data_IF_004303912510
#
_entry.id   IF_004303912510
#
_cell.length_a   1.000
_cell.length_b   1.000
_cell.length_c   1.000
_cell.angle_alpha   90.00
_cell.angle_beta   90.00
_cell.angle_gamma   90.00
#
_symmetry.space_group_name_H-M   'P 1'
#
loop_
_entity.id
_entity.type
_entity.pdbx_description
1 polymer ?
#
# COMPACT_ATOMS: atom_id res chain seq x y z
N UNK A 1 -12.38 12.50 -8.84
CA UNK A 1 -11.17 12.89 -9.36
C UNK A 1 -10.45 14.00 -9.39
N UNK A 2 -11.77 15.23 -9.32
CA UNK A 2 -10.98 16.91 -8.89
C UNK A 2 -10.48 17.01 -7.82
N UNK A 3 -10.63 15.98 -6.85
CA UNK A 3 -9.61 16.27 -5.45
C UNK A 3 -8.30 15.52 -5.91
N UNK A 4 -7.56 14.52 -6.77
CA UNK A 4 -6.38 14.54 -6.85
C UNK A 4 -5.65 15.66 -7.78
N UNK A 5 -5.07 16.71 -7.43
CA UNK A 5 -4.33 17.79 -8.48
C UNK A 5 -3.35 17.64 -7.83
N UNK A 6 -2.50 18.24 -8.63
CA UNK A 6 -1.33 18.38 -7.62
C UNK A 6 -0.59 17.58 -7.45
N UNK A 7 -0.55 16.29 -8.04
CA UNK A 7 -0.12 15.25 -7.96
C UNK A 7 1.58 15.01 -7.78
N UNK A 8 2.24 14.78 -7.24
CA UNK A 8 3.61 14.71 -7.94
C UNK A 8 4.18 12.86 -7.80
N UNK A 9 3.91 11.96 -7.02
CA UNK A 9 3.84 10.76 -7.28
C UNK A 9 2.82 9.50 -7.20
N UNK A 10 2.66 8.50 -8.24
CA UNK A 10 1.74 7.98 -7.97
C UNK A 10 2.52 6.50 -7.81
N UNK A 11 2.11 5.82 -6.69
CA UNK A 11 2.52 4.82 -6.16
C UNK A 11 2.09 3.78 -6.94
N UNK A 12 2.62 2.23 -7.35
CA UNK A 12 1.76 0.85 -8.05
C UNK A 12 2.58 0.08 -6.75
N UNK A 13 1.95 -0.57 -5.95
CA UNK A 13 2.34 -1.75 -5.38
C UNK A 13 2.51 -3.19 -6.43
N UNK A 14 1.45 -3.26 -6.81
CA UNK A 14 1.44 -4.51 -7.67
C UNK A 14 0.69 -4.29 -8.76
N UNK A 15 0.01 -5.54 -10.14
CA UNK A 15 -0.55 -4.91 -11.60
C UNK A 15 -1.99 -5.59 -10.96
N UNK A 16 -2.30 -5.64 -10.15
CA UNK A 16 -3.97 -6.74 -9.96
C UNK A 16 -4.71 -4.98 -10.46
N UNK A 17 -6.46 -5.90 -10.93
CA UNK A 17 -6.80 -4.77 -12.15
C UNK A 17 -7.59 -3.61 -10.14
N UNK A 18 -8.12 -4.20 -9.29
CA UNK A 18 -8.25 -3.03 -7.99
C UNK A 18 -7.27 -2.15 -7.41
N UNK A 19 -5.88 -2.26 -7.75
CA UNK A 19 -4.64 -2.09 -7.76
C UNK A 19 -4.07 -0.87 -8.81
N UNK A 20 -4.30 -1.11 -10.03
CA UNK A 20 -3.81 -0.86 -11.45
C UNK A 20 -4.97 -0.83 -12.25
N UNK A 21 -5.95 0.29 -11.71
CA UNK A 21 -6.68 0.50 -13.35
C UNK A 21 -6.47 1.78 -14.26
N UNK A 22 -6.83 1.22 -15.52
CA UNK A 22 -5.85 1.71 -16.61
C UNK A 22 -7.19 3.02 -17.00
N UNK A 23 -8.33 3.08 -16.29
CA UNK A 23 -8.96 4.52 -16.79
C UNK A 23 -8.59 4.89 -15.59
N UNK A 24 -8.39 4.63 -14.34
CA UNK A 24 -8.36 5.87 -13.35
C UNK A 24 -6.78 6.28 -13.08
N UNK A 25 -5.70 5.55 -13.49
CA UNK A 25 -4.70 6.46 -13.77
C UNK A 25 -4.71 7.19 -15.17
N UNK A 26 -5.53 6.79 -16.51
CA UNK A 26 -6.02 7.94 -17.52
C UNK A 26 -6.26 9.16 -16.74
N UNK A 27 -7.41 9.29 -15.81
CA UNK A 27 -7.77 10.24 -15.39
C UNK A 27 -6.22 11.18 -14.72
N UNK A 28 -5.73 10.65 -13.39
CA UNK A 28 -5.09 11.41 -12.55
C UNK A 28 -3.74 11.79 -13.57
N UNK A 29 -2.81 11.20 -14.75
CA UNK A 29 -2.45 11.33 -15.80
C UNK A 29 -2.79 12.69 -16.52
N UNK A 30 -3.97 12.77 -16.90
CA UNK A 30 -4.37 14.20 -17.45
C UNK A 30 -4.81 15.08 -16.62
N UNK A 31 -4.69 15.14 -15.61
CA UNK A 31 -5.04 15.99 -14.31
C UNK A 31 -4.02 16.26 -13.66
N UNK A 32 -2.66 15.62 -14.06
CA UNK A 32 -1.29 16.17 -13.31
C UNK A 32 -0.11 16.14 -14.43
N UNK A 33 0.41 16.62 -15.05
CA UNK A 33 1.28 16.22 -16.28
C UNK A 33 2.22 16.37 -16.12
N UNK A 34 2.82 16.41 -14.70
CA UNK A 34 3.72 16.22 -13.92
C UNK A 34 4.28 15.21 -13.37
N UNK A 35 3.15 14.59 -12.88
CA UNK A 35 3.08 13.57 -12.21
C UNK A 35 4.31 12.56 -12.48
N UNK A 36 4.79 11.82 -11.87
CA UNK A 36 5.69 10.47 -12.12
C UNK A 36 4.95 9.26 -11.21
N UNK A 37 5.32 7.95 -12.06
CA UNK A 37 5.14 6.68 -11.36
C UNK A 37 6.15 6.17 -10.88
N UNK A 38 6.02 5.78 -9.72
CA UNK A 38 6.97 4.53 -9.16
C UNK A 38 6.33 3.17 -8.71
N UNK A 39 6.75 2.04 -9.24
CA UNK A 39 6.75 0.84 -9.14
C UNK A 39 7.14 -0.67 -8.90
N UNK A 40 7.19 -1.31 -9.07
CA UNK A 40 8.11 -2.73 -8.96
C UNK A 40 8.44 -2.75 -10.88
N UNK A 41 9.77 -3.58 -11.06
CA UNK A 41 10.33 -4.17 -12.05
C UNK A 41 9.32 -4.24 -13.02
N UNK A 42 9.01 -4.12 -14.44
CA UNK A 42 8.62 -5.25 -15.36
C UNK A 42 6.57 -4.15 -15.15
N UNK A 43 6.11 -3.24 -14.31
CA UNK A 43 4.99 -2.63 -14.23
C UNK A 43 5.28 -1.72 -15.36
N UNK A 44 6.36 -0.87 -15.00
CA UNK A 44 6.33 0.17 -16.08
C UNK A 44 6.74 -0.16 -17.48
N UNK A 45 6.82 -1.15 -18.05
CA UNK A 45 6.67 -1.13 -19.62
C UNK A 45 5.08 -1.58 -20.12
N UNK A 46 4.24 -2.36 -18.97
CA UNK A 46 2.86 -1.92 -19.25
C UNK A 46 2.21 -0.69 -19.18
N UNK A 47 2.60 0.32 -17.96
CA UNK A 47 2.46 1.43 -17.85
C UNK A 47 2.43 2.59 -19.24
N UNK A 48 3.97 2.13 -19.63
CA UNK A 48 4.60 2.96 -20.73
C UNK A 48 3.90 2.37 -22.07
N UNK A 49 2.97 1.39 -21.97
CA UNK A 49 2.55 1.08 -23.39
C UNK A 49 1.34 1.62 -23.22
N UNK A 50 0.39 1.96 -22.17
CA UNK A 50 -0.39 2.91 -22.09
C UNK A 50 -0.10 4.30 -21.98
N UNK A 51 0.50 4.92 -21.67
CA UNK A 51 0.95 6.43 -21.90
C UNK A 51 2.62 6.89 -21.64
N UNK A 52 2.72 6.27 -22.98
CA UNK A 52 4.13 6.72 -23.35
C UNK A 52 4.84 7.92 -23.06
N UNK A 53 4.33 8.97 -22.49
CA UNK A 53 4.86 10.04 -21.95
C UNK A 53 4.69 10.49 -20.83
N UNK A 54 4.62 9.04 -19.67
CA UNK A 54 4.59 9.22 -18.29
C UNK A 54 5.77 8.65 -18.29
N UNK A 55 6.94 9.65 -17.03
CA UNK A 55 8.01 9.32 -16.53
C UNK A 55 7.55 7.95 -16.03
N UNK A 56 8.08 6.80 -15.30
CA UNK A 56 8.58 5.59 -14.79
C UNK A 56 9.07 5.43 -14.37
N UNK A 57 9.65 5.33 -12.95
CA UNK A 57 10.63 4.61 -12.07
C UNK A 57 10.55 3.52 -11.62
N UNK A 58 11.15 2.57 -11.66
CA UNK A 58 11.27 1.25 -11.24
C UNK A 58 12.09 0.76 -10.14
N UNK A 59 11.70 -0.13 -9.40
CA UNK A 59 12.51 -0.64 -8.38
C UNK A 59 12.27 -2.04 -7.93
N UNK A 60 13.33 -2.58 -7.89
CA UNK A 60 13.43 -4.10 -6.82
C UNK A 60 13.19 -3.87 -5.55
N UNK A 61 13.32 -4.82 -5.34
CA UNK A 61 12.79 -4.56 -3.74
C UNK A 61 14.09 -4.06 -2.88
N UNK A 62 14.10 -3.36 -1.87
CA UNK A 62 15.22 -3.02 -0.89
C UNK A 62 15.57 -1.31 -2.34
N UNK A 63 15.28 -0.83 -2.99
CA UNK A 63 15.78 -0.16 -3.79
C UNK A 63 15.13 1.07 -3.74
N UNK A 64 16.05 2.03 -3.64
CA UNK A 64 15.56 3.36 -3.15
C UNK A 64 15.50 4.74 -4.26
N UNK A 65 14.37 5.26 -4.27
CA UNK A 65 14.51 6.90 -5.03
C UNK A 65 14.86 7.86 -4.21
N UNK A 66 15.56 8.98 -4.52
CA UNK A 66 14.78 9.71 -3.59
C UNK A 66 14.78 10.95 -5.00
N UNK A 67 13.95 11.88 -4.04
CA UNK A 67 13.85 13.52 -5.21
C UNK A 67 13.47 14.30 -4.33
N UNK A 68 14.58 15.58 -4.15
CA UNK A 68 14.38 16.47 -2.94
C UNK A 68 14.09 16.12 -1.93
N UNK A 69 13.49 16.27 -0.83
CA UNK A 69 12.77 15.56 0.54
C UNK A 69 12.40 14.76 0.40
N UNK A 70 12.05 13.76 -0.68
CA UNK A 70 10.95 12.57 -0.33
C UNK A 70 12.21 10.99 -0.82
N UNK A 71 12.05 10.32 -0.22
CA UNK A 71 12.74 9.28 -0.27
C UNK A 71 11.22 7.95 -0.41
N UNK A 72 12.06 7.21 -1.58
CA UNK A 72 10.73 6.40 -1.56
C UNK A 72 11.66 4.88 -1.98
N UNK A 73 11.08 4.11 -0.54
CA UNK A 73 11.77 2.51 -1.01
C UNK A 73 10.94 1.09 -1.34
N UNK A 74 11.23 0.46 -2.20
CA UNK A 74 10.16 0.03 -3.13
C UNK A 74 10.52 -1.23 -1.80
N UNK A 75 9.80 -2.04 -1.21
CA UNK A 75 9.79 -3.19 0.06
C UNK A 75 9.27 -4.43 -0.58
N UNK A 76 9.88 -5.83 -0.16
CA UNK A 76 8.89 -6.90 -0.45
C UNK A 76 7.63 -7.39 0.79
N UNK A 77 6.57 -7.92 -0.34
CA UNK A 77 5.44 -8.46 0.39
C UNK A 77 5.27 -9.59 0.26
N UNK A 78 4.30 -10.46 0.92
CA UNK A 78 4.11 -12.00 0.66
C UNK A 78 2.78 -11.57 -0.10
N UNK A 79 2.51 -11.65 -1.29
CA UNK A 79 2.04 -11.61 -2.31
C UNK A 79 2.51 -12.13 -3.78
N UNK A 80 1.70 -11.90 -4.97
CA UNK A 80 1.67 -12.01 -6.09
C UNK A 80 1.07 -11.49 -7.32
N UNK A 81 1.62 -10.80 -8.37
CA UNK A 81 1.48 -10.29 -9.79
C UNK A 81 0.84 -11.21 -10.66
N UNK A 82 -0.59 -10.93 -11.68
CA UNK A 82 -0.58 -11.12 -12.66
C UNK A 82 -1.79 -10.34 -13.05
N UNK A 83 -2.02 -10.25 -14.30
CA UNK A 83 -3.19 -9.25 -14.99
C UNK A 83 -3.91 -10.27 -16.40
N UNK A 84 -2.79 -11.00 -17.22
CA UNK A 84 -3.77 -11.79 -18.28
C UNK A 84 -3.20 -13.63 -17.42
N UNK A 85 -3.45 -14.20 -18.36
CA UNK A 85 -3.84 -15.31 -18.59
C UNK A 85 -1.91 -16.05 -18.01
N UNK A 86 -1.13 -16.06 -18.75
CA UNK A 86 0.02 -16.31 -18.74
C UNK A 86 0.75 -15.64 -18.44
N UNK A 87 0.96 -14.64 -17.56
CA UNK A 87 1.79 -13.03 -17.14
C UNK A 87 2.03 -13.18 -15.38
N UNK A 88 1.94 -14.47 -14.66
CA UNK A 88 2.43 -14.58 -13.48
C UNK A 88 3.62 -14.44 -13.32
N UNK A 89 3.68 -13.49 -11.86
CA UNK A 89 4.81 -13.19 -11.76
C UNK A 89 6.02 -12.71 -12.37
N UNK A 90 5.42 -11.99 -13.36
CA UNK A 90 6.49 -11.47 -14.89
C UNK A 90 7.05 -10.06 -14.40
N UNK A 91 5.67 -9.11 -13.05
CA UNK A 91 5.73 -7.84 -12.37
C UNK A 91 6.30 -7.88 -11.14
N UNK A 92 7.20 -7.01 -11.02
CA UNK A 92 7.15 -7.27 -9.20
C UNK A 92 6.21 -6.41 -8.22
N UNK A 93 5.93 -6.99 -6.94
CA UNK A 93 4.98 -6.27 -6.59
C UNK A 93 5.76 -6.36 -5.40
N UNK A 94 5.09 -5.36 -4.34
CA UNK A 94 5.51 -4.80 -3.42
C UNK A 94 4.75 -4.17 -2.38
N UNK A 95 5.27 -3.31 -1.14
CA UNK A 95 5.35 -2.32 -0.31
C UNK A 95 6.06 -0.78 -0.55
N UNK A 96 5.69 -0.20 -0.08
CA UNK A 96 6.48 1.34 -0.06
C UNK A 96 6.68 1.93 1.38
N UNK A 97 8.27 1.95 1.65
CA UNK A 97 8.28 3.11 2.56
C UNK A 97 8.78 4.48 1.87
N UNK A 98 7.40 5.48 2.21
CA UNK A 98 7.81 6.95 2.12
C UNK A 98 8.37 7.77 3.12
N UNK A 99 9.39 8.18 2.64
CA UNK A 99 10.29 9.33 3.66
C UNK A 99 9.97 10.67 3.28
N UNK A 100 9.35 11.48 4.15
CA UNK A 100 9.00 13.18 3.35
C UNK A 100 8.45 14.01 4.89
N UNK A 101 9.38 14.70 4.68
CA UNK A 101 8.55 16.14 5.84
C UNK A 101 9.19 15.67 6.96
N UNK A 102 10.14 14.68 7.59
CA UNK A 102 10.44 13.85 8.77
C UNK A 102 9.35 13.36 9.45
N UNK A 103 8.49 12.89 8.13
CA UNK A 103 7.37 11.15 8.58
C UNK A 103 7.87 9.85 7.91
N UNK A 104 7.91 9.40 8.21
CA UNK A 104 7.97 7.86 7.75
C UNK A 104 7.00 6.84 8.04
N UNK A 105 6.20 6.51 6.72
CA UNK A 105 5.21 6.09 6.67
C UNK A 105 5.44 5.00 5.40
N UNK A 106 4.81 3.64 5.96
CA UNK A 106 5.02 2.28 5.67
C UNK A 106 3.47 2.08 5.01
N UNK A 107 3.46 1.92 3.59
CA UNK A 107 2.00 1.36 3.23
C UNK A 107 2.30 -0.60 2.24
N UNK A 108 1.81 -1.01 2.64
CA UNK A 108 1.63 -2.38 3.15
C UNK A 108 1.41 -2.89 0.96
N UNK A 109 0.62 -2.10 0.45
CA UNK A 109 -0.01 -2.79 -0.91
C UNK A 109 -0.92 -3.66 0.09
N UNK A 110 -0.73 -4.82 -1.14
CA UNK A 110 -1.21 -6.26 -0.54
C UNK A 110 -0.64 -7.24 -0.49
N UNK A 111 -0.30 -7.95 1.02
CA UNK A 111 0.29 -8.65 1.40
C UNK A 111 -0.41 -9.49 2.22
N UNK A 112 0.01 -11.11 2.55
CA UNK A 112 0.16 -12.01 3.93
C UNK A 112 0.91 -11.70 5.23
N UNK A 113 0.33 -12.03 6.39
CA UNK A 113 1.41 -11.29 7.43
C UNK A 113 2.71 -12.58 6.92
N UNK A 114 3.74 -11.85 7.04
CA UNK A 114 5.13 -12.99 7.17
C UNK A 114 6.45 -12.55 7.88
N UNK A 115 7.11 -12.41 7.56
CA UNK A 115 9.19 -12.17 8.47
C UNK A 115 9.06 -11.19 8.23
N UNK A 116 9.21 -10.52 6.77
CA UNK A 116 9.60 -9.49 6.50
C UNK A 116 9.18 -8.15 7.44
N UNK A 117 7.99 -8.32 8.30
CA UNK A 117 7.49 -7.07 8.88
C UNK A 117 8.81 -7.25 10.21
N UNK A 118 8.86 -8.17 10.51
CA UNK A 118 9.87 -8.19 12.13
C UNK A 118 11.55 -7.41 11.28
N UNK A 119 11.94 -7.41 10.42
CA UNK A 119 13.36 -7.14 9.67
C UNK A 119 13.04 -5.64 9.56
N UNK A 120 11.91 -5.01 9.31
CA UNK A 120 11.56 -3.34 9.10
C UNK A 120 12.51 -2.52 9.95
N UNK A 121 12.48 -2.66 11.26
CA UNK A 121 13.00 -2.10 12.35
C UNK A 121 14.11 -1.78 12.37
N UNK A 122 15.31 -2.76 11.79
CA UNK A 122 16.37 -2.51 11.73
C UNK A 122 16.93 -1.91 10.58
N UNK A 123 16.02 -1.66 9.60
CA UNK A 123 16.21 -0.35 8.03
C UNK A 123 15.21 0.60 8.75
N UNK A 124 14.21 0.75 8.90
CA UNK A 124 13.34 1.87 9.36
C UNK A 124 13.16 1.61 11.31
N UNK A 125 14.01 2.68 11.85
CA UNK A 125 13.70 2.35 13.33
C UNK A 125 12.93 3.25 14.01
N UNK A 126 12.25 4.30 12.84
CA UNK A 126 11.32 5.09 13.03
C UNK A 126 10.23 5.26 11.82
N UNK A 127 9.03 4.21 12.26
CA UNK A 127 7.96 4.55 11.66
C UNK A 127 6.39 4.86 12.07
N UNK A 128 6.32 5.64 11.61
CA UNK A 128 5.31 6.92 12.07
C UNK A 128 3.80 6.54 12.25
N UNK A 129 3.70 5.85 10.70
CA UNK A 129 2.59 5.66 10.43
C UNK A 129 2.71 4.20 9.33
N UNK A 130 2.05 2.85 9.75
CA UNK A 130 1.65 1.95 9.28
C UNK A 130 -0.25 2.02 8.53
N UNK A 131 0.43 2.22 7.09
CA UNK A 131 -0.81 1.99 6.12
C UNK A 131 -1.00 0.57 5.72
N UNK A 132 -1.73 -0.38 6.61
CA UNK A 132 -2.16 -1.77 5.80
C UNK A 132 -3.53 -2.00 5.56
N UNK A 133 -3.52 -3.04 4.67
CA UNK A 133 -4.62 -3.95 4.30
C UNK A 133 -5.19 -4.28 5.43
N UNK A 134 -6.76 -4.70 5.51
CA UNK A 134 -7.34 -5.56 6.77
C UNK A 134 -8.40 -6.32 6.20
N UNK A 135 -8.92 -6.23 4.95
CA UNK A 135 -9.98 -6.77 4.07
C UNK A 135 -9.61 -7.73 3.16
N UNK A 136 -10.41 -8.45 2.36
CA UNK A 136 -10.41 -9.86 1.52
C UNK A 136 -9.34 -10.75 2.21
N UNK A 137 -10.12 -11.30 3.72
CA UNK A 137 -9.12 -12.15 4.71
C UNK A 137 -10.07 -13.35 4.91
N UNK A 138 -11.12 -13.44 4.64
CA UNK A 138 -12.07 -14.69 4.51
C UNK A 138 -12.35 -15.62 3.05
N UNK A 139 -12.38 -16.83 3.06
CA UNK A 139 -11.78 -18.31 4.38
C UNK A 139 -10.65 -17.70 4.31
N UNK A 140 -9.98 -17.96 5.83
CA UNK A 140 -8.38 -17.64 6.28
C UNK A 140 -7.75 -19.02 5.70
N UNK A 141 -8.09 -20.30 5.74
CA UNK A 141 -7.57 -21.25 5.10
C UNK A 141 -6.84 -20.50 3.57
N UNK A 142 -7.55 -19.78 3.04
CA UNK A 142 -7.49 -19.50 1.50
C UNK A 142 -6.72 -18.37 1.16
N UNK A 143 -7.26 -17.29 1.97
CA UNK A 143 -7.00 -16.11 1.86
C UNK A 143 -5.49 -15.53 2.91
N UNK A 144 -5.24 -16.07 3.70
CA UNK A 144 -4.13 -15.97 5.05
C UNK A 144 -2.34 -15.67 3.67
N UNK A 145 -2.54 -16.50 2.77
CA UNK A 145 -1.21 -16.73 2.60
C UNK A 145 -1.13 -14.94 1.69
N UNK A 146 -2.10 -14.64 0.87
CA UNK A 146 -1.98 -13.02 0.33
C UNK A 146 -2.90 -12.14 0.57
N UNK A 147 -3.51 -12.10 1.67
CA UNK A 147 -3.97 -10.96 2.22
C UNK A 147 -4.16 -11.41 3.62
N UNK A 148 -3.95 -10.23 4.90
CA UNK A 148 -3.87 -9.71 5.75
C UNK A 148 -5.26 -9.49 6.14
N UNK A 149 -5.60 -10.01 7.82
CA UNK A 149 -6.40 -9.68 8.39
C UNK A 149 -6.76 -8.72 9.65
N UNK A 150 -7.60 -8.18 9.85
CA UNK A 150 -7.41 -6.97 11.18
C UNK A 150 -6.70 -7.11 12.18
N UNK A 151 -6.08 -8.41 12.93
CA UNK A 151 -5.85 -8.45 13.85
C UNK A 151 -4.10 -9.18 13.28
N UNK A 152 -4.04 -9.61 12.35
CA UNK A 152 -2.55 -9.62 12.05
C UNK A 152 -1.90 -8.63 11.66
N UNK A 153 -2.80 -7.57 10.82
CA UNK A 153 -2.72 -6.08 10.56
C UNK A 153 -1.90 -5.02 12.04
N UNK A 154 -2.49 -5.44 12.98
CA UNK A 154 -2.17 -4.78 14.26
C UNK A 154 -0.74 -5.95 14.65
N UNK A 155 -0.71 -6.91 14.33
CA UNK A 155 0.29 -7.30 14.63
C UNK A 155 1.48 -6.89 13.92
N UNK A 156 1.65 -7.28 12.38
CA UNK A 156 2.53 -6.49 11.52
C UNK A 156 3.04 -5.43 12.15
N UNK A 157 1.81 -4.08 13.00
CA UNK A 157 2.19 -2.45 12.48
C UNK A 157 2.88 -2.65 14.22
N UNK A 158 2.74 -3.81 15.06
CA UNK A 158 3.22 -3.94 16.53
C UNK A 158 4.62 -4.51 16.07
N UNK A 159 5.06 -5.59 15.45
CA UNK A 159 6.10 -5.74 14.86
C UNK A 159 7.00 -4.99 14.19
N UNK A 160 6.70 -4.37 13.41
CA UNK A 160 7.32 -3.19 12.80
C UNK A 160 7.56 -1.67 13.98
N UNK A 161 7.33 -1.84 14.98
CA UNK A 161 7.04 -0.47 15.78
C UNK A 161 6.42 0.43 15.26
N UNK A 162 6.04 0.10 14.56
CA UNK A 162 4.55 1.39 14.02
C UNK A 162 3.81 2.50 15.10
N UNK A 163 3.84 3.35 14.89
CA UNK A 163 3.18 4.44 16.05
C UNK A 163 1.84 4.19 15.95
N UNK A 164 1.29 4.86 14.90
CA UNK A 164 -0.03 4.79 14.57
C UNK A 164 -0.40 3.81 13.41
N UNK A 165 -1.28 3.16 13.57
CA UNK A 165 -1.82 2.37 12.60
C UNK A 165 -3.25 2.53 11.69
N UNK A 166 -2.76 2.90 10.63
CA UNK A 166 -4.10 3.26 9.40
C UNK A 166 -4.62 2.15 8.31
N UNK A 167 -5.91 1.65 8.59
CA UNK A 167 -6.06 0.59 7.99
C UNK A 167 -6.93 0.81 6.28
N UNK A 168 -6.68 -0.03 5.63
CA UNK A 168 -6.79 0.20 4.13
C UNK A 168 -7.54 -1.08 3.44
N UNK A 169 -7.86 -1.09 2.14
CA UNK A 169 -8.01 -2.21 1.45
C UNK A 169 -9.31 -3.07 2.21
N UNK A 170 -10.61 -1.98 2.19
CA UNK A 170 -11.87 -2.72 2.84
C UNK A 170 -12.77 -1.70 2.14
N UNK A 171 -14.05 -1.91 1.69
CA UNK A 171 -15.01 -0.98 1.82
C UNK A 171 -15.74 -1.03 0.51
N UNK A 172 -14.93 -1.29 -0.63
CA UNK A 172 -14.80 -0.72 -2.25
C UNK A 172 -14.99 -2.15 -3.08
N UNK A 173 -14.71 -3.27 -2.76
CA UNK A 173 -14.87 -4.23 -3.76
C UNK A 173 -15.48 -6.24 -2.42
N UNK A 174 -16.19 -6.46 -3.36
CA UNK A 174 -16.59 -7.51 -2.83
C UNK A 174 -15.45 -8.61 -3.31
N UNK A 175 -14.34 -9.07 -2.53
CA UNK A 175 -13.25 -9.91 -3.01
C UNK A 175 -13.59 -11.11 -2.18
N UNK A 176 -13.96 -11.26 -1.17
CA UNK A 176 -14.48 -12.70 0.15
C UNK A 176 -15.08 -12.40 0.76
N UNK A 177 -15.25 -13.76 1.41
CA UNK A 177 -16.73 -14.26 1.88
C UNK A 177 -16.98 -13.34 3.54
N UNK A 178 -16.12 -11.92 3.78
CA UNK A 178 -16.44 -11.07 4.78
C UNK A 178 -17.69 -10.16 4.54
N UNK A 179 -17.93 -9.89 5.17
CA UNK A 179 -19.35 -8.66 5.08
C UNK A 179 -18.09 -7.35 4.92
N UNK A 180 -18.26 -6.50 3.55
CA UNK A 180 -17.61 -5.47 3.05
C UNK A 180 -17.44 -4.51 4.04
N UNK A 181 -18.37 -4.43 4.90
CA UNK A 181 -17.66 -3.14 6.24
C UNK A 181 -17.25 -4.00 7.15
N UNK A 182 -17.28 -5.22 7.87
CA UNK A 182 -17.13 -5.96 8.97
C UNK A 182 -15.58 -5.68 9.24
N UNK A 183 -14.57 -5.72 8.51
CA UNK A 183 -13.08 -5.44 8.51
C UNK A 183 -12.94 -4.44 9.26
N UNK A 184 -13.45 -2.89 8.84
CA UNK A 184 -12.62 -1.96 10.17
C UNK A 184 -13.52 -1.96 11.59
N UNK A 185 -14.74 -2.55 11.84
CA UNK A 185 -15.52 -3.15 13.05
C UNK A 185 -14.16 -4.30 13.66
N UNK A 186 -14.53 -4.45 13.45
CA UNK A 186 -13.71 -6.17 13.83
C UNK A 186 -11.72 -5.40 14.41
N UNK A 187 -11.12 -4.50 13.26
CA UNK A 187 -9.98 -3.68 13.85
C UNK A 187 -10.02 -3.04 14.44
N UNK A 188 -10.75 -2.12 14.76
CA UNK A 188 -11.15 -0.97 16.22
C UNK A 188 -11.61 -1.65 17.16
N UNK A 189 -11.99 -3.01 17.31
CA UNK A 189 -12.31 -3.49 18.45
C UNK A 189 -10.86 -4.21 19.08
N UNK A 190 -10.44 -4.63 18.25
CA UNK A 190 -8.88 -5.02 18.38
C UNK A 190 -7.68 -4.53 18.55
N UNK A 191 -7.90 -3.00 18.13
CA UNK A 191 -7.04 -2.32 18.62
C UNK A 191 -7.05 -1.66 19.95
N UNK A 192 -8.30 -1.38 20.51
CA UNK A 192 -8.63 -1.17 21.28
C UNK A 192 -8.39 -2.02 22.57
N UNK A 193 -8.38 -3.58 22.31
CA UNK A 193 -8.26 -4.44 22.89
C UNK A 193 -6.17 -4.08 23.67
N UNK A 194 -6.15 -4.07 22.70
CA UNK A 194 -4.53 -4.14 22.41
C UNK A 194 -3.92 -2.71 23.12
N UNK A 195 -4.46 -2.10 22.97
CA UNK A 195 -3.74 -0.56 23.56
C UNK A 195 -3.29 0.27 22.44
N UNK A 196 -3.25 -0.22 21.01
CA UNK A 196 -2.82 0.04 19.77
C UNK A 196 -3.57 1.36 19.03
N UNK A 197 -2.53 2.53 19.25
CA UNK A 197 -2.94 3.65 18.32
C UNK A 197 -3.38 3.66 16.86
N UNK A 198 -4.50 3.92 16.54
CA UNK A 198 -5.10 3.56 15.33
C UNK A 198 -6.00 5.07 14.40
N UNK A 199 -6.23 5.45 13.53
CA UNK A 199 -6.59 6.13 12.57
C UNK A 199 -7.63 5.76 11.94
N UNK A 200 -9.31 5.43 12.04
CA UNK A 200 -9.68 4.95 11.05
C UNK A 200 -10.50 6.08 10.52
N UNK A 201 -10.22 6.32 9.37
CA UNK A 201 -10.55 7.68 8.59
C UNK A 201 -12.46 6.74 7.99
N UNK A 202 -13.08 8.06 7.93
CA UNK A 202 -14.29 7.94 6.74
C UNK A 202 -13.72 7.80 5.32
N UNK A 203 -14.57 6.87 4.20
CA UNK A 203 -13.90 6.53 3.14
C UNK A 203 -14.39 8.56 2.37
N UNK A 204 -12.95 9.02 1.92
CA UNK A 204 -12.32 10.18 0.88
C UNK A 204 -12.49 11.34 2.44
N UNK A 205 -12.52 10.43 3.85
CA UNK A 205 -11.88 12.10 4.47
C UNK A 205 -10.57 12.67 4.68
N UNK A 206 -10.12 13.71 4.23
CA UNK A 206 -8.60 13.91 4.29
C UNK A 206 -8.00 14.52 5.88
N UNK A 207 -7.26 13.04 5.73
CA UNK A 207 -6.81 13.44 7.51
C UNK A 207 -5.48 14.13 7.08
N UNK A 208 -5.17 15.27 8.21
CA UNK A 208 -3.63 15.56 8.43
C UNK A 208 -3.09 14.87 9.49
N UNK A 209 -1.72 14.17 8.72
CA UNK A 209 -0.80 13.57 9.37
C UNK A 209 0.15 14.37 10.08
N UNK A 210 0.73 14.57 11.38
CA UNK A 210 1.39 15.11 12.39
C UNK A 210 2.37 14.15 12.60
N UNK A 211 3.79 15.35 12.52
CA UNK A 211 4.98 14.98 13.35
C UNK A 211 4.94 14.55 14.73
N UNK A 212 5.82 13.58 14.61
CA UNK A 212 6.09 12.70 16.04
C UNK A 212 7.69 13.32 16.38
N UNK A 213 7.95 14.35 17.63
CA UNK A 213 8.83 14.55 17.95
C UNK A 213 9.72 13.23 19.06
#
# INVERSE_FOLDING_TARGET
>A
PSIFRDIDYLLISHDHFDHLDKPSVAKLVAGNPRMKLFCGIGTGRLIQGWFPGLQVIEAAWYQQYADGGLRLTFLPAQHWSKRGVRDGGERLWGAFMIEADHITIYNSGDTGYAHHFRELPELFPHIDYCMIGIGAYKPRWFMKPNHISPYDALTASADMHARVTIPMHYGTFDLSDEPLFDPPHVFQSEAKKRGQDIILPELGEIIKLKRFS
#
